data_IF_508341860411
#
_entry.id   IF_508341860411
#
_cell.length_a   1.000
_cell.length_b   1.000
_cell.length_c   1.000
_cell.angle_alpha   90.00
_cell.angle_beta   90.00
_cell.angle_gamma   90.00
#
_symmetry.space_group_name_H-M   'P 1'
#
loop_
_entity.id
_entity.type
_entity.pdbx_description
1 polymer ?
#
# COMPACT_ATOMS: atom_id res chain seq x y z
N UNK A 1 -5.94 36.05 1.58
CA UNK A 1 -4.74 35.46 1.16
C UNK A 1 -4.73 34.37 0.11
N UNK A 2 -5.06 32.83 0.89
CA UNK A 2 -5.39 31.48 -0.06
C UNK A 2 -6.52 31.43 -0.60
N UNK A 3 -7.81 32.33 -0.42
CA UNK A 3 -8.66 32.47 -1.34
C UNK A 3 -8.49 33.29 -3.02
N UNK A 4 -7.20 34.47 -2.73
CA UNK A 4 -7.21 35.04 -4.32
C UNK A 4 -6.48 33.94 -4.99
N UNK A 5 -5.35 33.65 -4.15
CA UNK A 5 -4.90 32.71 -5.04
C UNK A 5 -5.64 31.68 -5.51
N UNK A 6 -6.33 30.70 -4.84
CA UNK A 6 -7.58 29.92 -5.58
C UNK A 6 -7.87 30.37 -6.86
N UNK A 7 -7.91 31.53 -7.00
CA UNK A 7 -8.52 31.47 -8.40
C UNK A 7 -7.77 31.41 -9.62
N UNK A 8 -6.60 31.33 -9.23
CA UNK A 8 -5.38 31.55 -10.34
C UNK A 8 -5.09 29.64 -10.77
N UNK A 9 -5.30 28.85 -10.07
CA UNK A 9 -4.73 27.92 -10.03
C UNK A 9 -6.43 26.05 -9.88
N UNK A 10 -6.26 26.06 -11.23
CA UNK A 10 -7.81 25.19 -11.64
C UNK A 10 -7.13 23.78 -10.79
N UNK A 11 -8.26 23.16 -9.92
CA UNK A 11 -8.04 21.71 -9.50
C UNK A 11 -7.50 20.98 -10.03
N UNK A 12 -7.01 20.00 -9.14
CA UNK A 12 -6.33 19.04 -10.41
C UNK A 12 -7.09 17.27 -10.06
N UNK A 13 -7.61 16.96 -11.32
CA UNK A 13 -8.26 15.64 -11.71
C UNK A 13 -6.45 14.75 -11.42
N UNK A 14 -7.68 13.34 -11.20
CA UNK A 14 -6.83 12.19 -11.40
C UNK A 14 -6.48 11.93 -12.55
N UNK A 15 -7.02 12.76 -13.71
CA UNK A 15 -6.90 12.20 -15.10
C UNK A 15 -5.66 13.23 -15.29
N UNK A 16 -5.52 14.60 -14.90
CA UNK A 16 -4.34 15.64 -15.07
C UNK A 16 -3.39 15.10 -14.69
N UNK A 17 -3.13 13.92 -13.60
CA UNK A 17 -2.28 13.54 -12.83
C UNK A 17 -1.79 12.49 -13.60
N UNK A 18 -2.08 11.86 -14.32
CA UNK A 18 -2.04 10.43 -14.60
C UNK A 18 -1.54 10.71 -16.58
N UNK A 19 -1.58 12.06 -17.06
CA UNK A 19 -0.54 12.32 -18.07
C UNK A 19 -1.56 11.94 -19.18
N UNK A 20 -2.85 11.58 -19.64
CA UNK A 20 -3.49 10.96 -20.63
C UNK A 20 -3.67 9.50 -20.87
N UNK A 21 -2.93 8.72 -20.07
CA UNK A 21 -2.87 7.02 -19.32
C UNK A 21 -4.60 7.26 -19.07
N UNK A 22 -4.83 5.70 -19.56
CA UNK A 22 -6.37 5.54 -19.16
C UNK A 22 -6.62 4.98 -17.75
N UNK A 23 -6.73 5.90 -16.62
CA UNK A 23 -6.92 6.11 -14.94
C UNK A 23 -7.81 5.44 -14.58
N UNK A 24 -9.07 6.16 -15.39
CA UNK A 24 -10.79 5.45 -15.50
C UNK A 24 -10.65 3.89 -15.44
N UNK A 25 -10.29 3.55 -16.42
CA UNK A 25 -10.51 1.74 -16.04
C UNK A 25 -9.61 1.02 -14.76
N UNK A 26 -8.86 1.67 -14.36
CA UNK A 26 -8.10 0.98 -13.31
C UNK A 26 -9.25 1.86 -11.74
N UNK A 27 -9.20 2.93 -11.73
CA UNK A 27 -9.48 4.17 -10.68
C UNK A 27 -10.60 5.28 -10.97
N UNK A 28 -11.42 4.90 -9.91
CA UNK A 28 -12.53 6.15 -9.61
C UNK A 28 -12.47 6.70 -8.38
N UNK A 29 -12.75 7.84 -8.52
CA UNK A 29 -12.67 9.10 -7.29
C UNK A 29 -13.58 10.29 -7.69
N UNK A 30 -14.21 10.91 -6.66
CA UNK A 30 -15.02 11.92 -6.64
C UNK A 30 -14.38 13.40 -6.50
N UNK A 31 -12.73 13.03 -5.84
CA UNK A 31 -11.99 14.22 -4.71
C UNK A 31 -11.13 14.70 -6.13
N UNK A 32 -10.76 15.91 -5.77
CA UNK A 32 -9.85 16.83 -6.97
C UNK A 32 -8.78 17.51 -5.98
N UNK A 33 -7.51 17.53 -5.92
CA UNK A 33 -6.60 18.00 -5.15
C UNK A 33 -6.82 19.66 -5.43
N UNK A 34 -7.17 20.55 -4.49
CA UNK A 34 -7.15 21.67 -5.25
C UNK A 34 -5.82 22.55 -5.75
N UNK A 35 -6.22 23.48 -6.97
CA UNK A 35 -4.88 23.30 -7.41
C UNK A 35 -3.67 24.59 -7.02
N UNK A 36 -4.01 25.35 -5.43
CA UNK A 36 -3.62 25.68 -4.55
C UNK A 36 -2.58 24.95 -3.86
N UNK A 37 -2.72 23.85 -3.46
CA UNK A 37 -1.91 22.75 -2.70
C UNK A 37 -1.04 21.64 -4.04
N UNK A 38 -0.69 22.41 -5.37
CA UNK A 38 0.95 21.83 -6.39
C UNK A 38 1.77 22.58 -6.02
N UNK A 39 2.80 21.55 -6.72
CA UNK A 39 4.22 22.50 -6.66
C UNK A 39 4.13 23.91 -7.61
N UNK A 40 3.12 23.79 -8.46
CA UNK A 40 3.16 25.21 -9.92
C UNK A 40 2.47 26.00 -8.84
N UNK A 41 1.40 25.41 -8.12
CA UNK A 41 1.15 27.25 -7.26
C UNK A 41 2.00 27.30 -6.15
N UNK A 42 2.81 26.54 -5.41
CA UNK A 42 3.56 27.03 -4.21
C UNK A 42 4.86 28.30 -5.04
N UNK A 43 5.77 27.15 -6.32
CA UNK A 43 6.57 28.54 -7.45
C UNK A 43 5.86 29.34 -7.70
N UNK A 44 4.54 29.70 -7.90
CA UNK A 44 4.22 30.45 -9.04
C UNK A 44 3.50 31.70 -8.22
N UNK A 45 3.58 31.47 -6.91
CA UNK A 45 2.56 32.69 -6.43
C UNK A 45 2.60 32.57 -5.15
N UNK A 46 2.39 31.37 -3.78
CA UNK A 46 1.99 31.28 -2.81
C UNK A 46 3.84 31.20 -2.05
N UNK A 47 4.57 31.07 -2.48
CA UNK A 47 5.79 31.38 -1.74
C UNK A 47 5.52 32.78 -1.05
N UNK A 48 5.91 33.57 -2.10
CA UNK A 48 5.59 35.00 -2.16
C UNK A 48 4.78 35.66 -1.58
N UNK A 49 3.38 34.87 -1.37
CA UNK A 49 2.25 35.74 -0.86
C UNK A 49 2.41 35.88 0.54
N UNK A 50 3.07 34.47 0.91
CA UNK A 50 3.47 34.68 1.89
C UNK A 50 4.79 35.31 3.10
N UNK A 51 5.55 35.10 2.16
CA UNK A 51 6.66 35.92 2.51
C UNK A 51 6.13 37.62 2.52
N UNK A 52 4.89 38.11 1.69
CA UNK A 52 4.37 39.69 1.22
C UNK A 52 4.00 39.57 3.15
N UNK A 53 2.78 38.98 3.42
CA UNK A 53 2.21 38.77 4.44
C UNK A 53 2.92 38.79 5.61
N UNK A 54 3.97 38.21 5.86
CA UNK A 54 4.91 38.48 6.82
C UNK A 54 5.34 39.51 6.80
N UNK A 55 6.21 39.81 6.29
CA UNK A 55 6.50 41.36 6.21
C UNK A 55 5.91 42.47 5.83
N UNK A 56 4.26 42.70 5.50
CA UNK A 56 3.36 43.65 6.11
C UNK A 56 3.05 43.83 7.40
N UNK A 57 3.19 42.69 8.12
CA UNK A 57 3.21 42.53 9.87
C UNK A 57 4.31 43.02 10.49
N UNK A 58 5.62 43.21 9.38
CA UNK A 58 6.69 43.67 10.09
C UNK A 58 6.41 44.88 10.08
N UNK A 59 5.94 45.87 9.38
CA UNK A 59 5.95 46.95 8.67
C UNK A 59 4.55 47.55 9.92
N UNK A 60 3.68 46.42 9.95
CA UNK A 60 2.35 46.82 11.09
C UNK A 60 3.24 47.01 12.77
N UNK A 61 4.19 46.24 12.94
CA UNK A 61 4.55 46.23 14.14
C UNK A 61 5.68 47.46 14.71
N UNK A 62 6.93 47.86 13.48
CA UNK A 62 7.17 48.77 13.17
C UNK A 62 7.06 49.93 13.78
N UNK A 63 5.34 50.33 12.76
CA UNK A 63 4.61 51.42 12.91
C UNK A 63 4.13 51.70 14.64
N UNK A 64 3.48 50.53 15.43
CA UNK A 64 2.87 50.80 16.57
C UNK A 64 4.43 50.72 17.46
N UNK A 65 4.88 50.22 17.55
CA UNK A 65 6.49 50.21 18.53
C UNK A 65 7.19 51.96 18.47
N UNK A 66 6.89 52.41 17.17
CA UNK A 66 7.63 53.85 17.51
C UNK A 66 6.80 54.56 18.18
N UNK A 67 5.03 54.56 18.93
CA UNK A 67 4.49 55.17 19.48
C UNK A 67 4.94 54.17 20.73
N UNK A 68 5.53 53.03 21.39
CA UNK A 68 5.68 52.72 22.05
C UNK A 68 6.91 51.60 22.63
N UNK A 69 8.12 52.02 23.06
CA UNK A 69 9.38 51.29 23.24
C UNK A 69 9.33 50.41 24.54
N UNK A 70 8.02 48.84 23.60
CA UNK A 70 8.53 47.57 24.30
C UNK A 70 8.88 46.15 23.32
N UNK A 71 10.06 45.99 23.93
CA UNK A 71 10.68 44.85 22.70
C UNK A 71 9.32 43.68 22.52
N UNK A 72 9.36 43.31 20.95
CA UNK A 72 8.19 42.63 20.62
C UNK A 72 8.77 40.82 21.02
N UNK A 73 7.87 40.22 21.50
CA UNK A 73 8.72 38.53 22.04
C UNK A 73 9.24 37.91 20.43
N UNK A 74 9.76 37.25 21.06
CA UNK A 74 10.86 36.03 19.96
C UNK A 74 9.71 35.92 19.37
N UNK A 75 8.24 35.51 19.52
CA UNK A 75 7.61 34.41 18.99
C UNK A 75 6.43 35.47 17.67
N UNK A 76 6.41 36.90 17.73
CA UNK A 76 6.15 37.55 16.91
C UNK A 76 7.06 38.20 15.75
N UNK A 77 8.05 37.63 15.83
CA UNK A 77 8.86 38.16 14.86
C UNK A 77 8.20 37.42 13.17
N UNK A 78 9.09 38.77 12.61
CA UNK A 78 8.33 38.44 10.84
C UNK A 78 8.59 37.11 10.35
N UNK A 79 9.87 36.59 10.97
CA UNK A 79 10.37 35.14 10.49
C UNK A 79 9.98 33.87 10.72
N UNK A 80 9.60 33.65 12.35
CA UNK A 80 8.79 32.93 12.77
C UNK A 80 7.26 33.09 12.28
N UNK A 81 6.35 34.17 12.06
CA UNK A 81 5.69 34.09 11.55
C UNK A 81 5.63 33.57 9.92
N UNK A 82 6.38 33.87 9.07
CA UNK A 82 6.69 33.23 7.91
C UNK A 82 6.98 31.84 8.04
N UNK A 83 8.00 31.24 8.35
CA UNK A 83 7.94 29.55 9.33
C UNK A 83 6.55 29.03 9.64
N UNK A 84 5.62 29.87 10.80
CA UNK A 84 4.60 29.20 10.92
C UNK A 84 3.10 29.05 9.61
N UNK A 85 3.44 30.09 8.99
CA UNK A 85 2.37 30.02 7.41
C UNK A 85 2.68 29.02 6.42
N UNK A 86 4.06 29.22 6.71
CA UNK A 86 4.52 28.13 5.50
C UNK A 86 4.43 26.96 5.74
N UNK A 87 4.56 26.32 7.26
CA UNK A 87 4.99 24.97 8.27
C UNK A 87 2.75 24.61 7.91
N UNK A 88 1.97 25.60 8.30
CA UNK A 88 0.20 25.38 8.11
C UNK A 88 0.02 25.43 6.19
N UNK A 89 0.81 25.75 5.48
CA UNK A 89 0.42 26.00 4.38
C UNK A 89 0.98 24.33 3.84
N UNK A 90 1.94 23.60 4.48
CA UNK A 90 2.57 22.87 3.72
C UNK A 90 1.72 21.50 4.79
N UNK A 91 1.01 21.57 5.96
CA UNK A 91 -0.09 20.74 6.62
C UNK A 91 -1.10 20.65 5.61
N UNK A 92 -1.89 21.71 5.45
CA UNK A 92 -2.76 22.01 4.63
C UNK A 92 -2.76 21.08 3.05
N UNK A 93 -1.71 21.23 2.64
CA UNK A 93 -1.32 20.74 1.61
C UNK A 93 -0.96 18.97 1.30
N UNK A 94 -0.56 18.83 2.63
CA UNK A 94 -0.33 17.47 2.83
C UNK A 94 -1.83 16.30 2.92
N UNK A 95 -2.66 17.00 3.68
CA UNK A 95 -3.97 16.90 4.04
C UNK A 95 -4.67 16.79 2.61
N UNK A 96 -4.71 17.99 2.17
CA UNK A 96 -5.51 17.12 0.96
C UNK A 96 -5.39 16.49 -0.01
N UNK A 97 -3.79 16.59 -0.63
CA UNK A 97 -3.22 14.98 -1.12
C UNK A 97 -3.51 14.02 -0.53
N UNK A 98 -3.42 13.72 0.89
CA UNK A 98 -3.76 12.78 1.68
C UNK A 98 -5.35 11.97 1.03
N UNK A 99 -6.07 13.47 1.45
CA UNK A 99 -7.97 12.87 1.41
C UNK A 99 -7.84 12.42 0.18
N UNK A 100 -7.35 13.26 -1.21
CA UNK A 100 -8.08 12.99 -2.67
C UNK A 100 -7.27 11.18 -2.66
N UNK A 101 -5.77 11.02 -2.28
CA UNK A 101 -5.28 9.73 -2.62
C UNK A 101 -6.01 8.26 -2.00
N UNK A 102 -6.59 8.69 -0.58
CA UNK A 102 -7.22 7.49 -0.05
C UNK A 102 -8.60 7.64 -0.18
N UNK A 103 -9.33 8.28 -1.29
CA UNK A 103 -10.77 8.62 -1.80
C UNK A 103 -10.29 7.39 -3.19
N UNK A 104 -9.40 7.57 -4.03
CA UNK A 104 -9.34 6.41 -4.99
C UNK A 104 -9.46 4.83 -4.39
N UNK A 105 -10.79 4.47 -5.78
CA UNK A 105 -11.04 3.26 -5.05
C UNK A 105 -10.71 2.54 -6.65
N UNK A 106 -10.14 1.09 -6.46
CA UNK A 106 -10.35 0.50 -7.40
C UNK A 106 -11.50 -0.35 -8.08
N UNK A 107 -11.83 -0.52 -9.33
CA UNK A 107 -12.94 -0.87 -10.16
C UNK A 107 -13.10 -2.31 -9.92
N UNK A 108 -14.43 -2.73 -9.72
CA UNK A 108 -14.35 -4.19 -9.55
C UNK A 108 -14.21 -4.62 -10.97
N UNK A 109 -13.84 -6.19 -10.81
CA UNK A 109 -13.66 -6.96 -12.01
C UNK A 109 -14.26 -8.19 -11.53
N UNK A 110 -15.46 -8.71 -12.33
CA UNK A 110 -16.28 -10.22 -12.19
C UNK A 110 -15.33 -11.54 -12.88
N UNK A 111 -14.31 -11.64 -13.47
CA UNK A 111 -13.82 -12.67 -13.78
C UNK A 111 -12.40 -12.73 -14.24
N UNK A 112 -11.56 -13.88 -14.73
CA UNK A 112 -10.59 -13.50 -15.31
C UNK A 112 -9.77 -12.53 -16.06
N UNK A 113 -10.64 -11.84 -17.13
CA UNK A 113 -10.08 -11.46 -18.24
C UNK A 113 -10.31 -9.90 -17.91
N UNK A 114 -11.25 -9.78 -16.90
CA UNK A 114 -11.41 -7.94 -15.90
C UNK A 114 -9.99 -8.44 -15.58
N UNK A 115 -9.57 -8.92 -14.31
CA UNK A 115 -9.15 -8.77 -13.49
C UNK A 115 -7.57 -8.95 -14.59
N UNK A 116 -7.19 -9.60 -15.34
CA UNK A 116 -6.19 -9.74 -16.32
C UNK A 116 -5.76 -8.63 -17.21
N UNK A 117 -6.72 -7.93 -17.40
CA UNK A 117 -6.63 -7.00 -18.41
C UNK A 117 -6.21 -5.38 -17.20
N UNK A 118 -6.99 -5.48 -16.14
CA UNK A 118 -6.39 -4.38 -14.90
C UNK A 118 -4.86 -4.70 -14.58
N UNK A 119 -4.81 -6.06 -14.24
CA UNK A 119 -3.23 -6.29 -14.03
C UNK A 119 -2.05 -6.39 -15.22
N UNK A 120 -2.54 -5.91 -16.84
CA UNK A 120 -1.81 -5.68 -17.74
C UNK A 120 -1.48 -4.09 -17.57
N UNK A 121 -3.27 -3.67 -17.53
CA UNK A 121 -2.52 -1.71 -17.37
C UNK A 121 -1.75 -1.33 -16.02
N UNK A 122 -2.03 -1.84 -15.07
CA UNK A 122 -1.25 -1.67 -14.01
C UNK A 122 0.25 -1.54 -13.98
N UNK A 123 1.03 -2.86 -15.26
CA UNK A 123 2.36 -3.46 -15.21
C UNK A 123 3.01 -2.54 -16.05
N UNK A 124 1.79 -2.19 -17.37
CA UNK A 124 2.51 -1.64 -18.62
C UNK A 124 3.43 -0.61 -18.60
N UNK A 125 4.80 -0.95 -18.75
CA UNK A 125 5.85 0.29 -17.95
C UNK A 125 5.66 1.61 -19.08
N UNK A 126 4.78 1.77 -20.59
CA UNK A 126 4.60 3.00 -21.02
C UNK A 126 3.34 3.70 -20.51
N UNK A 127 2.25 2.84 -20.54
CA UNK A 127 0.85 3.55 -20.49
C UNK A 127 0.34 3.17 -18.76
N UNK A 128 0.59 2.55 -17.89
CA UNK A 128 0.10 2.56 -16.81
C UNK A 128 -0.12 3.66 -15.90
N UNK A 129 -1.15 3.84 -15.21
CA UNK A 129 -1.80 5.23 -14.54
C UNK A 129 -1.05 4.90 -13.48
N UNK A 130 -1.07 3.99 -12.90
CA UNK A 130 -0.10 3.71 -11.36
C UNK A 130 1.26 4.45 -11.49
N UNK A 131 1.79 4.26 -12.42
CA UNK A 131 3.18 5.02 -12.64
C UNK A 131 2.82 6.31 -12.58
N UNK A 132 2.25 6.26 -13.54
CA UNK A 132 2.52 8.09 -14.16
C UNK A 132 1.73 8.68 -12.43
N UNK A 133 0.91 7.99 -11.60
CA UNK A 133 0.49 8.67 -10.63
C UNK A 133 1.27 8.86 -9.62
N UNK A 134 2.43 8.15 -9.48
CA UNK A 134 3.44 7.60 -8.91
C UNK A 134 4.55 8.80 -8.83
N UNK A 135 4.30 8.89 -10.19
CA UNK A 135 5.95 10.13 -10.99
C UNK A 135 4.96 11.39 -10.20
N UNK A 136 3.87 11.63 -10.38
CA UNK A 136 3.31 13.08 -10.26
C UNK A 136 3.50 13.11 -8.80
N UNK A 137 3.09 12.18 -7.67
CA UNK A 137 3.02 12.01 -6.52
C UNK A 137 4.80 12.42 -5.53
N UNK A 138 5.57 11.76 -6.36
CA UNK A 138 7.41 12.04 -6.50
C UNK A 138 7.55 13.70 -6.46
N UNK A 139 6.99 13.99 -7.80
CA UNK A 139 7.36 15.82 -8.03
C UNK A 139 6.49 16.38 -7.19
N UNK A 140 5.56 16.31 -6.68
CA UNK A 140 4.69 16.94 -5.51
C UNK A 140 5.46 16.51 -4.60
N UNK A 141 5.64 15.98 -3.91
CA UNK A 141 6.11 15.03 -2.73
C UNK A 141 7.49 16.35 -2.17
N UNK A 142 8.06 16.35 -3.46
CA UNK A 142 9.01 17.21 -3.48
C UNK A 142 9.14 19.04 -3.36
N UNK A 143 8.33 19.14 -3.31
CA UNK A 143 7.87 20.65 -2.77
C UNK A 143 8.20 21.06 -1.93
N UNK A 144 8.85 22.49 -1.80
CA UNK A 144 9.50 23.47 -1.04
C UNK A 144 10.76 22.52 -0.31
N UNK A 145 11.39 21.43 -1.28
CA UNK A 145 12.96 21.17 -0.74
C UNK A 145 13.93 22.39 -1.30
N UNK A 146 14.37 22.72 -0.04
CA UNK A 146 15.55 23.51 -0.51
C UNK A 146 16.50 22.81 -1.18
N UNK A 147 17.03 23.21 -2.49
CA UNK A 147 17.83 22.75 -3.61
C UNK A 147 19.33 23.24 -2.60
N UNK A 148 19.97 22.22 -1.82
CA UNK A 148 21.54 23.15 -1.24
C UNK A 148 21.95 23.18 -2.88
N UNK A 149 22.44 24.48 -2.27
CA UNK A 149 23.58 24.92 -3.30
C UNK A 149 24.60 23.75 -3.52
N UNK A 150 25.05 23.55 -4.59
CA UNK A 150 25.96 22.37 -4.96
C UNK A 150 27.51 22.54 -3.88
N UNK A 151 27.07 24.03 -4.03
CA UNK A 151 28.54 24.39 -3.18
C UNK A 151 28.85 23.59 -1.87
N UNK A 152 28.07 23.85 -1.54
CA UNK A 152 27.85 23.62 0.42
C UNK A 152 27.99 22.27 0.88
N UNK A 153 27.86 21.18 -0.22
CA UNK A 153 27.68 19.98 -0.01
C UNK A 153 29.04 19.86 -0.46
N UNK A 154 30.00 20.42 -1.20
CA UNK A 154 31.49 19.43 -2.09
C UNK A 154 32.09 20.25 -0.73
N UNK A 155 32.42 21.28 -0.35
CA UNK A 155 32.75 22.27 0.88
C UNK A 155 32.89 20.94 1.95
N UNK A 156 31.69 20.84 2.18
CA UNK A 156 31.42 19.74 3.52
C UNK A 156 31.54 18.37 3.15
N UNK A 157 32.08 17.68 2.03
CA UNK A 157 32.57 16.24 2.16
C UNK A 157 34.05 16.78 2.03
N UNK A 158 34.49 17.54 1.43
CA UNK A 158 36.33 18.27 1.21
C UNK A 158 36.60 18.21 2.64
N UNK A 159 35.49 18.71 3.58
CA UNK A 159 36.31 19.22 5.41
C UNK A 159 36.17 17.40 6.24
N UNK A 160 34.80 16.76 5.80
CA UNK A 160 34.93 15.13 6.27
C UNK A 160 35.88 14.29 5.34
N UNK A 161 36.84 14.75 4.59
CA UNK A 161 37.71 14.21 4.42
C UNK A 161 39.06 14.11 4.83
N UNK A 162 39.18 15.15 5.65
CA UNK A 162 40.42 16.08 5.71
C UNK A 162 40.24 16.13 7.49
N UNK A 163 39.11 15.88 8.09
CA UNK A 163 38.93 15.88 9.47
C UNK A 163 38.95 14.30 9.96
N UNK A 164 39.80 13.38 9.66
CA UNK A 164 39.99 11.77 10.34
C UNK A 164 40.39 12.07 11.64
N UNK A 165 39.57 11.65 12.90
CA UNK A 165 39.06 11.05 13.87
C UNK A 165 37.85 10.68 14.57
N UNK A 166 37.56 9.29 14.66
CA UNK A 166 36.58 8.86 15.65
C UNK A 166 35.06 8.86 15.00
N UNK A 167 34.64 7.42 14.86
CA UNK A 167 33.44 7.39 14.28
C UNK A 167 32.28 7.27 15.70
N UNK A 168 31.29 8.16 15.23
CA UNK A 168 30.69 7.88 16.49
C UNK A 168 29.32 6.98 15.60
N UNK A 169 28.29 6.51 16.49
CA UNK A 169 26.99 5.61 15.79
C UNK A 169 26.30 6.28 14.88
N UNK A 170 25.78 5.65 13.78
CA UNK A 170 24.90 5.45 13.03
C UNK A 170 24.12 7.67 13.30
N UNK A 171 24.89 8.29 12.31
CA UNK A 171 24.21 9.77 12.78
C UNK A 171 22.95 9.75 11.27
N UNK A 172 22.05 9.78 11.81
CA UNK A 172 20.20 9.99 11.54
C UNK A 172 20.19 11.37 10.52
N UNK A 173 21.60 12.28 11.01
CA UNK A 173 21.40 13.23 10.47
C UNK A 173 21.37 13.04 9.10
N UNK A 174 22.68 12.07 8.30
CA UNK A 174 22.77 12.85 7.19
C UNK A 174 21.36 12.00 6.11
N UNK A 175 20.67 12.17 6.77
CA UNK A 175 19.10 11.90 5.72
C UNK A 175 19.37 13.53 4.92
N UNK A 176 19.60 13.44 3.62
CA UNK A 176 19.54 14.39 2.54
C UNK A 176 18.82 15.60 2.99
N UNK A 177 18.35 16.64 2.09
CA UNK A 177 17.60 17.98 2.65
C UNK A 177 16.42 17.79 2.81
N UNK A 178 16.16 17.94 3.72
CA UNK A 178 14.83 17.95 4.65
C UNK A 178 13.74 19.04 4.04
N UNK A 179 12.89 18.45 3.49
CA UNK A 179 11.82 19.14 2.89
C UNK A 179 10.66 19.28 4.01
N UNK A 180 9.78 20.18 3.49
CA UNK A 180 8.57 20.07 4.25
C UNK A 180 7.37 19.30 4.19
N UNK A 181 7.70 18.62 3.34
CA UNK A 181 6.12 17.48 3.31
C UNK A 181 6.91 15.98 3.10
N UNK A 182 8.68 15.79 3.82
CA UNK A 182 9.27 14.45 3.46
C UNK A 182 8.58 13.70 4.84
N UNK A 183 7.98 14.19 5.90
CA UNK A 183 7.31 13.26 6.89
C UNK A 183 5.94 12.60 6.15
N UNK A 184 5.37 13.66 5.76
CA UNK A 184 4.11 12.51 4.88
C UNK A 184 4.49 11.94 3.36
N UNK A 185 5.57 12.18 2.64
CA UNK A 185 5.46 11.84 1.71
C UNK A 185 7.01 11.33 1.35
N UNK A 186 7.69 11.21 2.66
CA UNK A 186 9.24 10.14 2.39
C UNK A 186 9.33 8.63 2.15
N UNK A 187 8.27 8.55 3.20
CA UNK A 187 7.73 6.74 2.50
C UNK A 187 7.86 6.56 0.92
N UNK A 188 6.59 7.23 0.35
CA UNK A 188 6.74 6.66 -0.67
C UNK A 188 7.63 7.41 -1.86
N UNK A 189 8.91 8.27 -1.65
CA UNK A 189 9.70 8.70 -2.56
C UNK A 189 10.51 7.68 -1.92
N UNK A 190 11.11 7.04 -0.62
CA UNK A 190 11.50 5.53 -0.43
C UNK A 190 11.18 4.55 -1.26
N UNK A 191 10.15 4.43 -1.62
CA UNK A 191 9.56 2.82 -2.30
C UNK A 191 9.89 3.39 -4.07
N UNK A 192 9.82 5.03 -4.40
CA UNK A 192 10.38 5.03 -5.86
C UNK A 192 11.68 5.12 -5.93
N UNK A 193 12.97 5.31 -4.50
CA UNK A 193 14.33 5.05 -4.78
C UNK A 193 14.76 6.50 -5.41
N UNK A 194 13.53 7.14 -4.61
CA UNK A 194 14.01 8.92 -4.90
C UNK A 194 14.68 9.57 -4.07
N UNK A 195 14.81 8.87 -2.90
CA UNK A 195 14.97 8.82 -1.39
C UNK A 195 16.66 8.84 -1.97
N UNK A 196 17.76 10.29 -1.97
CA UNK A 196 19.11 9.84 -2.24
C UNK A 196 20.01 10.48 -0.78
N UNK A 197 19.16 10.05 0.76
CA UNK A 197 20.01 10.10 2.22
C UNK A 197 20.76 8.45 2.21
N UNK A 198 20.27 7.65 1.60
CA UNK A 198 21.05 6.01 1.72
C UNK A 198 21.71 5.38 0.80
N UNK A 199 22.76 5.96 0.53
CA UNK A 199 24.00 5.53 0.02
C UNK A 199 24.67 4.99 1.03
N UNK A 200 24.65 4.18 1.82
CA UNK A 200 25.03 3.48 2.78
C UNK A 200 24.74 2.12 3.38
N UNK A 201 24.97 1.03 2.53
CA UNK A 201 24.45 -0.03 2.81
C UNK A 201 23.25 -0.70 2.71
N UNK A 202 22.42 -0.77 2.11
CA UNK A 202 21.03 -2.05 3.03
C UNK A 202 21.08 -2.39 1.05
N UNK A 203 21.83 -3.71 1.27
CA UNK A 203 21.65 -4.58 0.52
C UNK A 203 20.20 -5.56 1.29
N UNK A 204 19.41 -5.66 -0.16
CA UNK A 204 18.84 -7.08 -0.58
C UNK A 204 17.23 -6.70 0.02
N UNK A 205 16.86 -6.06 0.83
CA UNK A 205 16.09 -5.77 1.48
C UNK A 205 15.27 -4.58 1.53
N UNK A 206 14.99 -3.82 1.03
CA UNK A 206 14.14 -2.51 0.57
C UNK A 206 13.28 -3.00 0.19
N UNK A 207 11.64 -2.38 0.01
CA UNK A 207 10.40 -2.49 -0.75
C UNK A 207 10.50 -1.36 -1.99
N UNK A 208 9.79 -2.05 -3.03
CA UNK A 208 10.75 -1.36 -4.32
C UNK A 208 9.21 -1.40 -5.38
N UNK A 209 8.65 -0.65 -5.64
CA UNK A 209 7.59 -0.28 -6.95
C UNK A 209 8.14 -1.20 -7.73
N UNK A 210 9.39 -1.56 -8.35
CA UNK A 210 9.88 -2.21 -9.54
C UNK A 210 9.52 -3.76 -8.94
N UNK A 211 9.82 -4.38 -8.08
CA UNK A 211 9.81 -5.26 -7.63
C UNK A 211 8.21 -5.41 -7.48
N UNK A 212 7.57 -4.79 -7.08
CA UNK A 212 6.02 -4.94 -7.07
C UNK A 212 5.31 -5.39 -8.58
N UNK A 213 5.89 -4.33 -9.64
CA UNK A 213 4.99 -4.40 -10.76
C UNK A 213 5.84 -5.85 -11.65
N UNK A 214 6.81 -6.33 -11.48
CA UNK A 214 7.49 -7.37 -11.57
C UNK A 214 6.33 -8.72 -11.30
N UNK A 215 6.24 -8.51 -9.85
CA UNK A 215 5.79 -9.40 -9.59
C UNK A 215 4.03 -9.58 -9.83
N UNK A 216 3.54 -8.41 -10.43
CA UNK A 216 2.46 -8.67 -10.52
C UNK A 216 2.31 -8.92 -11.89
N UNK A 217 3.24 -8.86 -12.62
CA UNK A 217 3.50 -9.51 -14.10
C UNK A 217 3.33 -10.75 -13.87
N UNK A 218 4.22 -11.55 -13.25
CA UNK A 218 4.45 -12.80 -12.67
C UNK A 218 2.60 -13.39 -13.05
N UNK A 219 2.06 -12.31 -11.61
CA UNK A 219 0.39 -13.01 -11.13
C UNK A 219 -0.49 -13.15 -12.48
N UNK A 220 -0.01 -11.82 -13.44
CA UNK A 220 -1.17 -11.71 -15.27
C UNK A 220 -0.30 -12.67 -16.07
N UNK A 221 0.46 -13.14 -15.84
CA UNK A 221 0.99 -13.86 -16.88
C UNK A 221 0.61 -15.98 -16.42
N UNK A 222 0.69 -16.21 -15.58
CA UNK A 222 -0.06 -17.06 -14.41
C UNK A 222 -1.73 -17.23 -15.02
N UNK A 223 -2.67 -16.34 -14.91
CA UNK A 223 -4.05 -15.70 -15.16
C UNK A 223 -3.92 -16.22 -16.77
N UNK A 224 -2.80 -15.26 -17.55
CA UNK A 224 -3.24 -15.53 -18.77
C UNK A 224 -2.83 -16.94 -19.60
N UNK A 225 -2.30 -17.64 -18.61
CA UNK A 225 -2.30 -19.30 -18.76
C UNK A 225 -2.88 -20.23 -18.15
N UNK A 226 -4.20 -19.64 -17.70
CA UNK A 226 -5.33 -20.32 -17.35
C UNK A 226 -6.19 -19.71 -18.30
N UNK A 227 -6.77 -18.48 -18.56
CA UNK A 227 -7.38 -18.27 -19.64
C UNK A 227 -7.19 -18.60 -21.18
N UNK A 228 -6.16 -18.93 -21.18
CA UNK A 228 -5.45 -19.64 -22.43
C UNK A 228 -5.56 -21.33 -22.36
N UNK A 229 -5.77 -21.88 -21.65
CA UNK A 229 -6.00 -23.33 -21.95
C UNK A 229 -6.58 -23.66 -22.99
N UNK A 230 -6.81 -25.24 -22.63
CA UNK A 230 -7.71 -25.83 -23.76
C UNK A 230 -8.98 -26.22 -22.58
N UNK A 231 -8.51 -26.48 -21.37
CA UNK A 231 -9.69 -26.99 -20.10
C UNK A 231 -9.29 -25.48 -19.19
N UNK A 232 -9.94 -24.34 -19.46
CA UNK A 232 -9.91 -22.82 -18.65
C UNK A 232 -10.36 -23.22 -16.76
N UNK A 233 -11.19 -24.24 -16.60
CA UNK A 233 -12.18 -24.42 -15.75
C UNK A 233 -10.83 -25.43 -14.88
N UNK A 234 -10.67 -26.47 -15.61
CA UNK A 234 -9.83 -27.12 -15.01
C UNK A 234 -8.38 -26.84 -14.61
N UNK A 235 -8.03 -26.13 -15.13
CA UNK A 235 -6.65 -25.11 -15.15
C UNK A 235 -6.66 -24.46 -13.73
N UNK A 236 -7.94 -23.40 -14.22
CA UNK A 236 -8.19 -22.54 -12.97
C UNK A 236 -8.70 -23.63 -10.85
N UNK A 237 -9.18 -24.93 -11.33
CA UNK A 237 -9.57 -25.53 -10.12
C UNK A 237 -7.88 -26.14 -9.67
N UNK A 238 -6.85 -26.25 -10.55
CA UNK A 238 -5.38 -26.55 -10.40
C UNK A 238 -5.06 -25.64 -9.74
N UNK A 239 -5.55 -24.32 -9.73
CA UNK A 239 -4.50 -22.84 -9.34
C UNK A 239 -5.23 -22.98 -8.01
N UNK A 240 -6.34 -22.85 -8.16
CA UNK A 240 -6.94 -22.67 -6.73
C UNK A 240 -6.64 -23.82 -5.55
N UNK A 241 -6.55 -25.42 -5.98
CA UNK A 241 -5.89 -26.42 -5.33
C UNK A 241 -4.74 -25.82 -4.52
N UNK A 242 -3.49 -25.72 -5.39
CA UNK A 242 -2.07 -25.68 -5.04
C UNK A 242 -2.20 -23.90 -4.04
N UNK A 243 -3.49 -22.77 -4.21
CA UNK A 243 -2.96 -22.57 -3.21
C UNK A 243 -3.74 -22.33 -2.03
N UNK A 244 -4.79 -23.10 -1.75
CA UNK A 244 -5.31 -23.99 -0.95
C UNK A 244 -4.27 -24.87 0.15
N UNK A 245 -3.50 -25.60 -0.81
CA UNK A 245 -2.23 -26.02 0.05
C UNK A 245 -1.29 -25.66 0.28
N UNK A 246 -1.21 -24.44 -0.02
CA UNK A 246 -0.05 -24.09 0.70
C UNK A 246 1.22 -23.79 -0.65
N UNK A 247 1.09 -23.90 -1.86
CA UNK A 247 2.36 -24.49 -2.82
C UNK A 247 2.55 -23.27 -3.79
N UNK A 248 1.34 -22.49 -4.07
CA UNK A 248 1.52 -21.54 -5.12
C UNK A 248 1.94 -20.19 -4.05
N UNK A 249 3.29 -19.96 -4.05
CA UNK A 249 4.24 -19.30 -3.50
C UNK A 249 3.98 -18.10 -4.09
N UNK A 250 3.93 -18.14 -5.58
CA UNK A 250 3.92 -16.55 -6.68
C UNK A 250 2.48 -15.61 -5.99
N UNK A 251 1.61 -16.08 -5.70
CA UNK A 251 0.51 -15.45 -5.90
C UNK A 251 0.56 -15.21 -4.51
N UNK A 252 0.62 -15.43 -2.97
CA UNK A 252 0.63 -15.07 -1.28
C UNK A 252 1.73 -14.67 -1.51
N UNK A 253 3.16 -15.01 -2.35
CA UNK A 253 3.95 -14.30 -1.44
C UNK A 253 3.87 -12.72 -2.17
N UNK A 254 3.34 -12.67 -3.29
CA UNK A 254 3.08 -11.51 -4.38
C UNK A 254 1.94 -9.66 -3.30
N UNK A 255 0.70 -10.77 -2.61
CA UNK A 255 -0.26 -10.19 -1.87
C UNK A 255 0.84 -9.84 -0.22
N UNK A 256 1.58 -10.84 0.09
CA UNK A 256 2.44 -10.34 1.36
C UNK A 256 3.14 -9.09 1.00
N UNK A 257 3.40 -9.39 -0.19
CA UNK A 257 4.28 -7.93 -0.84
C UNK A 257 4.05 -6.90 -0.66
N UNK A 258 2.71 -6.59 -1.01
CA UNK A 258 1.91 -6.04 -1.26
C UNK A 258 1.41 -5.17 -0.21
N UNK A 259 1.07 -6.11 0.89
CA UNK A 259 0.34 -5.68 2.29
C UNK A 259 1.98 -4.95 2.65
N UNK A 260 2.85 -5.65 2.79
CA UNK A 260 4.01 -5.07 3.15
C UNK A 260 4.13 -3.58 2.88
N UNK A 261 4.27 -3.08 1.18
CA UNK A 261 4.16 -1.93 0.62
C UNK A 261 3.14 -1.26 1.47
N UNK A 262 1.91 -1.67 1.60
CA UNK A 262 0.97 -0.49 1.87
C UNK A 262 0.96 -0.41 3.54
N UNK A 263 1.93 -1.39 4.32
CA UNK A 263 1.99 -1.08 5.82
C UNK A 263 2.91 0.29 6.32
N UNK A 264 3.87 0.02 5.09
CA UNK A 264 5.50 0.77 4.81
C UNK A 264 4.87 2.23 4.61
N UNK A 265 3.73 2.65 4.01
CA UNK A 265 3.53 3.72 4.05
C UNK A 265 2.99 4.60 4.82
N UNK A 266 2.61 3.85 6.15
CA UNK A 266 1.96 4.25 7.46
C UNK A 266 0.59 4.36 7.31
N UNK A 267 -0.14 5.10 8.47
CA UNK A 267 -1.41 4.73 8.62
C UNK A 267 -2.24 5.99 7.95
N UNK A 268 -1.45 7.32 7.70
CA UNK A 268 -1.96 8.26 6.74
C UNK A 268 -2.36 7.86 5.56
N UNK A 269 -1.55 6.89 5.27
CA UNK A 269 -1.57 6.77 3.32
C UNK A 269 -2.71 5.10 3.42
N UNK A 270 -3.56 4.39 4.41
CA UNK A 270 -3.86 3.52 4.49
C UNK A 270 -4.95 3.05 3.46
N UNK A 271 -5.92 3.80 2.72
CA UNK A 271 -6.76 3.52 2.13
C UNK A 271 -5.77 3.69 0.83
N UNK A 272 -4.99 4.64 0.52
CA UNK A 272 -4.30 4.54 -1.29
C UNK A 272 -3.67 3.19 -1.23
N UNK A 273 -2.76 3.29 0.26
CA UNK A 273 -1.77 1.85 0.11
C UNK A 273 -2.88 0.31 -0.03
N UNK A 274 -3.25 0.27 0.80
CA UNK A 274 -4.38 -1.16 0.15
C UNK A 274 -5.24 -0.72 -0.95
N UNK A 275 -5.74 0.56 -1.67
CA UNK A 275 -6.52 0.16 -2.99
C UNK A 275 -5.02 0.19 -4.24
N UNK A 276 -3.90 0.65 -3.58
CA UNK A 276 -2.82 0.62 -5.09
C UNK A 276 -2.38 -0.89 -4.59
N UNK A 277 -2.01 -1.60 -3.44
CA UNK A 277 -1.04 -2.50 -3.37
C UNK A 277 -1.24 -3.90 -2.98
N UNK A 278 -2.98 -3.96 -2.29
CA UNK A 278 -3.28 -5.12 -1.87
C UNK A 278 -4.64 -5.46 -2.63
N UNK A 279 -5.58 -4.31 -3.05
CA UNK A 279 -6.64 -4.76 -4.15
C UNK A 279 -7.05 -5.46 -5.21
N UNK A 280 -5.89 -5.39 -5.87
CA UNK A 280 -5.03 -6.02 -7.47
C UNK A 280 -5.48 -7.16 -6.92
N UNK A 281 -4.39 -7.25 -6.02
CA UNK A 281 -4.04 -9.21 -5.90
C UNK A 281 -5.29 -9.66 -5.12
N UNK A 282 -5.94 -8.81 -4.57
CA UNK A 282 -7.37 -9.79 -3.50
C UNK A 282 -8.48 -9.82 -4.30
N UNK A 283 -8.80 -8.94 -5.32
CA UNK A 283 -9.21 -9.51 -6.78
C UNK A 283 -9.38 -10.56 -7.61
N UNK A 284 -7.82 -10.61 -7.92
CA UNK A 284 -7.37 -11.52 -8.66
C UNK A 284 -7.36 -12.74 -7.56
N UNK A 285 -7.66 -12.78 -6.49
CA UNK A 285 -7.37 -13.94 -5.62
C UNK A 285 -8.92 -14.58 -5.78
N UNK A 286 -9.69 -13.77 -5.41
CA UNK A 286 -11.22 -13.76 -5.39
C UNK A 286 -11.86 -14.45 -6.42
N UNK A 287 -11.37 -14.06 -7.49
CA UNK A 287 -12.06 -14.49 -9.00
C UNK A 287 -11.35 -16.08 -9.33
N UNK A 288 -10.00 -16.29 -8.64
CA UNK A 288 -9.53 -17.76 -9.08
C UNK A 288 -10.57 -18.16 -7.97
N UNK A 289 -10.56 -18.28 -6.30
CA UNK A 289 -10.74 -19.71 -5.30
C UNK A 289 -12.40 -19.29 -5.47
N UNK A 290 -13.16 -18.63 -5.70
CA UNK A 290 -14.86 -18.25 -5.41
C UNK A 290 -15.41 -19.31 -6.64
N UNK A 291 -15.08 -19.86 -7.59
CA UNK A 291 -15.35 -21.04 -8.43
C UNK A 291 -14.90 -22.24 -7.99
N UNK A 292 -13.66 -22.74 -7.22
CA UNK A 292 -12.79 -23.41 -6.84
C UNK A 292 -13.74 -24.03 -5.26
N UNK A 293 -14.07 -23.20 -4.88
CA UNK A 293 -14.66 -23.30 -3.18
C UNK A 293 -15.13 -24.71 -3.68
N UNK A 294 -16.17 -24.60 -4.21
CA UNK A 294 -17.03 -25.83 -4.67
C UNK A 294 -17.38 -27.02 -4.85
N UNK A 295 -15.73 -27.12 -5.75
CA UNK A 295 -14.73 -28.33 -5.60
C UNK A 295 -14.04 -29.15 -4.43
N UNK A 296 -13.59 -27.68 -3.34
CA UNK A 296 -13.13 -28.22 -2.34
C UNK A 296 -14.31 -28.81 -1.25
N UNK A 297 -15.63 -27.97 -1.64
CA UNK A 297 -16.50 -28.90 -0.53
C UNK A 297 -17.03 -30.14 -1.36
N UNK A 298 -17.31 -30.59 -2.17
CA UNK A 298 -17.12 -31.87 -2.86
C UNK A 298 -16.51 -32.61 -2.44
N UNK A 299 -15.07 -32.17 -2.42
CA UNK A 299 -14.17 -32.99 -1.63
C UNK A 299 -14.41 -33.20 -0.44
N UNK A 300 -14.57 -32.49 0.57
CA UNK A 300 -14.42 -32.69 1.31
C UNK A 300 -15.63 -33.54 1.93
N UNK A 301 -16.68 -33.51 1.33
CA UNK A 301 -18.22 -33.98 1.47
C UNK A 301 -18.56 -35.40 1.28
N UNK A 302 -17.24 -35.78 0.21
CA UNK A 302 -16.88 -37.40 0.02
C UNK A 302 -15.87 -37.79 0.52
N UNK A 303 -14.95 -37.05 0.75
CA UNK A 303 -13.16 -38.11 1.65
C UNK A 303 -13.89 -37.88 3.07
N UNK A 304 -14.72 -36.89 3.85
CA UNK A 304 -14.86 -36.48 5.48
C UNK A 304 -15.99 -37.34 5.80
N UNK A 305 -17.26 -35.91 5.31
CA UNK A 305 -18.25 -35.86 5.60
C UNK A 305 -19.26 -37.82 5.37
N UNK A 306 -19.08 -38.59 3.79
CA UNK A 306 -19.79 -38.97 3.45
C UNK A 306 -19.95 -40.38 4.61
N UNK A 307 -18.07 -40.99 4.46
CA UNK A 307 -17.64 -41.74 5.77
C UNK A 307 -18.06 -41.70 7.08
N UNK A 308 -18.30 -40.49 7.58
CA UNK A 308 -18.24 -40.01 8.92
C UNK A 308 -20.12 -40.30 9.25
N UNK A 309 -20.86 -40.19 8.55
CA UNK A 309 -22.45 -40.29 8.53
C UNK A 309 -22.31 -41.98 8.30
N UNK A 310 -21.91 -42.16 7.40
CA UNK A 310 -21.51 -44.10 6.96
C UNK A 310 -21.28 -44.86 8.72
N UNK A 311 -20.15 -44.12 9.02
CA UNK A 311 -19.79 -44.93 10.30
C UNK A 311 -20.87 -44.69 11.55
N UNK A 312 -21.42 -42.96 11.90
CA UNK A 312 -21.85 -42.72 12.93
C UNK A 312 -23.33 -42.26 13.20
N UNK A 313 -23.91 -42.02 11.82
CA UNK A 313 -25.33 -42.06 12.10
C UNK A 313 -26.40 -42.90 12.84
N UNK A 314 -27.31 -42.37 13.76
CA UNK A 314 -28.26 -43.49 14.76
C UNK A 314 -27.70 -43.68 15.37
N UNK A 315 -25.95 -43.66 16.11
CA UNK A 315 -25.35 -44.06 17.15
C UNK A 315 -25.07 -43.06 18.53
N UNK A 316 -25.41 -43.35 19.24
CA UNK A 316 -24.56 -43.31 21.11
C UNK A 316 -23.38 -42.57 20.45
N UNK A 317 -22.96 -41.04 20.83
CA UNK A 317 -23.41 -40.02 21.30
C UNK A 317 -24.02 -38.97 20.07
N UNK A 318 -23.91 -39.15 18.90
CA UNK A 318 -24.31 -38.29 17.90
C UNK A 318 -25.81 -38.03 17.42
N UNK A 319 -26.48 -39.47 18.11
CA UNK A 319 -27.58 -39.49 17.98
C UNK A 319 -28.18 -40.32 19.22
N UNK A 320 -29.45 -39.74 19.98
CA UNK A 320 -30.25 -40.96 21.05
C UNK A 320 -30.75 -42.24 20.16
N UNK A 321 -29.64 -43.14 20.31
CA UNK A 321 -29.96 -44.49 20.32
C UNK A 321 -29.44 -45.41 21.73
N UNK A 322 -29.93 -46.45 21.44
CA UNK A 322 -29.32 -47.31 22.00
C UNK A 322 -28.05 -48.46 21.35
N UNK A 323 -27.52 -48.04 20.23
CA UNK A 323 -26.31 -48.06 20.03
C UNK A 323 -24.88 -47.31 19.90
N UNK A 324 -24.07 -47.93 20.65
CA UNK A 324 -22.63 -47.18 20.16
C UNK A 324 -21.85 -46.76 18.87
N UNK A 325 -21.36 -45.79 19.06
CA UNK A 325 -20.65 -45.23 17.95
C UNK A 325 -18.56 -45.95 18.57
N UNK A 326 -18.57 -46.80 17.58
CA UNK A 326 -17.38 -47.47 17.62
C UNK A 326 -15.99 -46.03 17.86
N UNK A 327 -15.28 -46.50 19.19
CA UNK A 327 -14.42 -45.58 19.54
C UNK A 327 -13.03 -45.81 18.66
N UNK A 328 -12.83 -47.03 17.83
CA UNK A 328 -11.82 -47.19 17.02
C UNK A 328 -11.99 -46.33 15.90
N UNK A 329 -13.20 -46.55 15.21
CA UNK A 329 -13.27 -46.19 14.41
C UNK A 329 -13.82 -44.53 14.64
N UNK A 330 -13.99 -43.91 15.71
CA UNK A 330 -13.64 -42.35 16.09
C UNK A 330 -12.61 -42.24 16.18
N UNK A 331 -11.23 -42.53 16.37
CA UNK A 331 -10.06 -42.65 16.45
C UNK A 331 -9.50 -42.55 15.09
N UNK A 332 -10.04 -43.05 13.94
CA UNK A 332 -9.45 -42.89 12.59
C UNK A 332 -9.76 -41.41 12.19
N UNK A 333 -10.92 -40.95 13.13
CA UNK A 333 -11.38 -39.21 12.15
C UNK A 333 -10.81 -38.26 12.75
N UNK A 334 -10.60 -38.38 14.09
CA UNK A 334 -10.22 -37.05 15.34
C UNK A 334 -9.07 -37.36 15.80
N UNK A 335 -7.79 -38.42 15.62
CA UNK A 335 -6.83 -38.60 15.74
C UNK A 335 -6.10 -37.32 15.44
N UNK A 336 -5.62 -36.82 16.52
CA UNK A 336 -4.72 -34.81 16.22
C UNK A 336 -3.64 -34.98 15.52
N UNK A 337 -2.99 -36.14 14.78
CA UNK A 337 -1.97 -36.02 13.99
C UNK A 337 -2.14 -36.70 12.29
N UNK A 338 -3.18 -37.72 12.69
CA UNK A 338 -3.48 -38.60 12.06
C UNK A 338 -4.46 -39.26 11.32
N UNK A 339 -6.02 -38.41 11.90
CA UNK A 339 -6.98 -38.47 11.61
C UNK A 339 -7.47 -38.17 10.47
N UNK A 340 -8.32 -38.84 9.68
CA UNK A 340 -9.12 -38.46 7.98
C UNK A 340 -9.07 -36.52 8.28
N UNK A 341 -9.75 -36.21 9.38
CA UNK A 341 -10.06 -34.60 9.28
C UNK A 341 -8.41 -34.08 9.24
N UNK A 342 -7.84 -34.14 10.28
CA UNK A 342 -6.68 -33.60 10.25
C UNK A 342 -5.55 -33.94 9.17
N UNK A 343 -5.71 -35.18 8.49
CA UNK A 343 -4.99 -35.10 7.11
C UNK A 343 -5.57 -34.25 6.24
N UNK A 344 -6.95 -34.16 6.33
CA UNK A 344 -7.87 -33.32 5.42
C UNK A 344 -7.27 -32.14 5.18
N UNK A 345 -7.22 -31.10 6.34
CA UNK A 345 -6.99 -29.94 7.03
C UNK A 345 -5.76 -29.45 6.59
N UNK A 346 -4.43 -30.68 6.56
CA UNK A 346 -2.82 -30.18 6.48
C UNK A 346 -3.03 -30.60 4.96
N UNK A 347 -3.44 -31.39 4.16
CA UNK A 347 -3.03 -31.71 3.00
C UNK A 347 -4.02 -30.12 1.99
N UNK A 348 -5.17 -30.63 2.28
CA UNK A 348 -6.12 -29.63 1.18
C UNK A 348 -6.20 -27.97 1.74
N UNK A 349 -6.18 -27.38 2.78
CA UNK A 349 -6.12 -26.53 3.34
C UNK A 349 -4.65 -25.71 3.97
N UNK A 350 -3.85 -26.23 3.81
CA UNK A 350 -2.59 -25.68 4.78
C UNK A 350 -2.06 -24.17 4.44
N UNK A 351 -2.21 -24.01 3.16
CA UNK A 351 -2.54 -22.39 2.81
C UNK A 351 -2.98 -21.62 3.59
N UNK A 352 -4.06 -21.87 4.36
CA UNK A 352 -5.12 -20.69 3.99
C UNK A 352 -5.60 -21.41 5.65
N UNK A 353 -5.32 -22.32 6.59
CA UNK A 353 -5.26 -22.80 7.70
C UNK A 353 -4.01 -23.52 8.03
N UNK A 354 -4.02 -22.84 9.35
CA UNK A 354 -2.97 -23.34 9.97
C UNK A 354 -3.37 -23.93 11.92
N UNK A 355 -2.43 -24.67 12.55
CA UNK A 355 -2.65 -24.94 13.51
C UNK A 355 -1.69 -24.46 14.44
N UNK A 356 -2.88 -23.73 15.39
CA UNK A 356 -2.16 -22.76 16.75
C UNK A 356 -2.69 -23.97 17.87
N UNK A 357 -1.38 -24.27 18.86
CA UNK A 357 -1.76 -25.31 19.43
C UNK A 357 -2.81 -26.76 19.27
N UNK A 358 -3.88 -26.60 19.95
CA UNK A 358 -4.93 -27.89 19.76
C UNK A 358 -6.21 -26.58 18.12
N UNK A 359 -6.17 -25.28 18.16
CA UNK A 359 -6.87 -25.09 17.28
C UNK A 359 -6.42 -24.87 15.60
N UNK A 360 -7.70 -25.03 15.29
CA UNK A 360 -7.33 -24.46 13.71
C UNK A 360 -7.65 -23.13 13.19
N UNK A 361 -6.80 -22.26 12.93
CA UNK A 361 -7.09 -20.95 13.07
C UNK A 361 -6.72 -20.42 11.38
N UNK A 362 -7.66 -20.02 10.63
CA UNK A 362 -7.33 -18.88 9.54
C UNK A 362 -6.52 -18.26 9.39
N UNK A 363 -5.46 -18.52 8.40
CA UNK A 363 -4.63 -17.60 7.83
C UNK A 363 -5.11 -16.25 7.50
N UNK A 364 -5.33 -15.50 8.04
CA UNK A 364 -5.97 -13.87 7.88
C UNK A 364 -5.47 -13.02 6.70
N UNK A 365 -3.60 -13.74 5.91
CA UNK A 365 -3.49 -13.25 4.75
C UNK A 365 -4.28 -13.94 3.50
N UNK A 366 -3.56 -14.95 3.69
CA UNK A 366 -4.30 -16.11 2.52
C UNK A 366 -5.81 -16.51 2.79
N UNK A 367 -6.43 -15.99 3.22
CA UNK A 367 -7.86 -16.62 3.69
C UNK A 367 -8.77 -15.65 2.92
N UNK A 368 -8.05 -13.69 2.58
CA UNK A 368 -9.16 -13.33 2.57
C UNK A 368 -9.49 -13.33 1.14
N UNK A 369 -10.85 -13.07 1.07
CA UNK A 369 -11.66 -13.70 0.21
C UNK A 369 -12.60 -14.70 -0.55
N UNK A 370 -12.16 -15.87 1.17
CA UNK A 370 -12.53 -17.06 1.19
C UNK A 370 -13.54 -17.19 2.22
N UNK A 371 -14.69 -17.01 2.40
CA UNK A 371 -15.21 -17.38 3.77
C UNK A 371 -15.34 -18.78 3.76
N UNK A 372 -14.76 -19.11 5.19
CA UNK A 372 -15.37 -20.32 5.56
C UNK A 372 -16.06 -21.18 6.80
#
# INVERSE_FOLDING_TARGET
MLKSVRRNFADVSLEDMTGGTDARRLFTTDEVVPGMFTRQAWEGGIQQAIEKAANSRRDEIDWVLSDSRKAVSSDLSPEALKARLTQRYFTDFAGSWLSFLNSLQLNPANNIADVTDQLTLMSDVRQSPLIALMNTLAWQGQTGQQREALSDSIIKSAKDLVGGKDKPAIDQSASGPQGPLDDTFGPLLQLLGKNKGSNVMSADNSLSLQTYLTRITRVRLRLQQVASASDPQAMMQTLAQTVFQGKSVDLTDTQQYGSLISASLGEEWSGFGSTMFVQPLTQAWETVLQPSAASLNDKWSRSVVANWHTAFDGRFPFAASKSDASLPMLAEFVRKDSGRIERFLTTELGGVLHKEGSQWVPDKVNSQGAEF
#
